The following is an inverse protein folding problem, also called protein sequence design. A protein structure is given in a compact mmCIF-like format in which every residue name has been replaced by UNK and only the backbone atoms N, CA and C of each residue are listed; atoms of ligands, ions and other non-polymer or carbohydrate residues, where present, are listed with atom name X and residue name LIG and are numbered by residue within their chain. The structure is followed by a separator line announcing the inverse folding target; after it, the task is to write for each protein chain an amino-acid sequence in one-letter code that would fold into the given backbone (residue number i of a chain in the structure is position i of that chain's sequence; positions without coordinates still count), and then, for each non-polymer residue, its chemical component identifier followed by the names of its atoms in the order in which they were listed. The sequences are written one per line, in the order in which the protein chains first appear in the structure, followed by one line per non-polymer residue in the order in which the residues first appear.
data_IF_536889177280
#
_entry.id   IF_536889177280
#
_cell.length_a   1.000
_cell.length_b   1.000
_cell.length_c   1.000
_cell.angle_alpha   90.00
_cell.angle_beta   90.00
_cell.angle_gamma   90.00
#
_symmetry.space_group_name_H-M   'P 1'
#
loop_
_entity.id
_entity.type
_entity.pdbx_description
1 polymer ?
#
# COMPACT_ATOMS: atom_id res chain seq x y z
N UNK A 1 5.44 40.13 -29.77
CA UNK A 1 5.89 38.98 -30.04
C UNK A 1 6.31 38.12 -28.80
N UNK A 2 5.18 37.34 -28.06
CA UNK A 2 5.38 36.94 -26.89
C UNK A 2 5.82 35.97 -26.50
N UNK A 3 7.00 35.43 -26.29
CA UNK A 3 7.81 33.90 -26.21
C UNK A 3 7.25 33.11 -25.18
N UNK A 4 6.13 32.01 -25.42
CA UNK A 4 6.00 31.20 -24.26
C UNK A 4 6.51 30.33 -24.21
N UNK A 5 7.18 30.15 -23.01
CA UNK A 5 8.33 29.13 -22.37
C UNK A 5 7.40 28.04 -21.89
N UNK A 6 7.67 27.20 -22.73
CA UNK A 6 6.85 25.53 -22.99
C UNK A 6 7.94 24.99 -21.45
N UNK A 7 7.10 24.83 -20.27
CA UNK A 7 7.86 23.91 -19.31
C UNK A 7 7.54 22.53 -19.68
N UNK A 8 9.01 21.80 -20.29
CA UNK A 8 8.57 20.42 -20.39
C UNK A 8 8.61 19.85 -19.24
N UNK A 9 7.86 19.29 -18.46
CA UNK A 9 7.54 18.40 -17.76
C UNK A 9 8.32 17.47 -17.97
N UNK A 10 9.49 16.87 -17.51
CA UNK A 10 9.85 15.54 -17.64
C UNK A 10 9.06 14.86 -16.38
N UNK A 11 8.27 13.65 -17.10
CA UNK A 11 8.06 12.69 -16.32
C UNK A 11 8.93 11.77 -16.22
N UNK A 12 10.30 11.81 -15.39
CA UNK A 12 10.22 10.20 -15.24
C UNK A 12 9.46 9.17 -15.69
N UNK A 13 9.51 8.60 -16.17
CA UNK A 13 8.57 7.35 -16.50
C UNK A 13 9.57 6.29 -15.54
N UNK A 14 9.71 5.69 -14.66
CA UNK A 14 9.36 5.06 -14.18
C UNK A 14 9.09 3.41 -14.31
N UNK A 15 10.06 2.85 -15.31
CA UNK A 15 9.61 1.26 -16.00
C UNK A 15 9.38 0.03 -14.92
N UNK A 16 7.99 0.34 -13.94
CA UNK A 16 7.72 -0.44 -13.02
C UNK A 16 7.48 -1.43 -13.63
N UNK A 17 8.14 -2.42 -13.31
CA UNK A 17 7.92 -4.09 -13.63
C UNK A 17 6.11 -4.27 -13.36
N UNK A 18 5.52 -4.42 -14.17
CA UNK A 18 3.93 -4.65 -13.21
C UNK A 18 4.49 -5.79 -12.85
N UNK A 19 3.90 -5.89 -11.69
CA UNK A 19 3.79 -7.49 -10.54
C UNK A 19 2.55 -7.49 -11.12
N UNK A 20 2.83 -8.86 -11.82
CA UNK A 20 1.50 -9.75 -11.92
C UNK A 20 0.65 -10.15 -10.85
N UNK A 21 -1.11 -10.44 -10.76
CA UNK A 21 -1.91 -11.48 -9.63
C UNK A 21 -0.99 -12.13 -9.33
N UNK A 22 -0.32 -12.84 -9.79
CA UNK A 22 0.14 -14.55 -9.92
C UNK A 22 1.29 -14.40 -8.95
N UNK A 23 2.21 -13.13 -9.09
CA UNK A 23 3.39 -12.91 -8.67
C UNK A 23 3.20 -12.23 -7.15
N UNK A 24 2.40 -11.54 -6.97
CA UNK A 24 1.49 -11.60 -5.80
C UNK A 24 1.03 -12.53 -4.90
N UNK A 25 0.18 -13.44 -5.57
CA UNK A 25 0.09 -14.36 -4.65
C UNK A 25 1.08 -15.18 -4.26
N UNK A 26 1.89 -15.59 -5.15
CA UNK A 26 2.99 -16.66 -4.44
C UNK A 26 4.04 -15.95 -3.26
N UNK A 27 4.26 -14.49 -3.40
CA UNK A 27 5.14 -13.84 -2.43
C UNK A 27 4.24 -12.96 -1.41
N UNK A 28 4.59 -13.41 -0.03
CA UNK A 28 3.85 -13.08 1.32
C UNK A 28 4.40 -11.50 1.56
N UNK A 29 5.16 -10.93 0.87
CA UNK A 29 5.37 -9.41 0.80
C UNK A 29 4.57 -8.66 0.54
N UNK A 30 3.80 -9.46 -0.44
CA UNK A 30 2.08 -8.53 -0.49
C UNK A 30 0.88 -9.10 0.36
N UNK A 31 1.14 -9.97 0.99
CA UNK A 31 -0.02 -9.66 2.05
C UNK A 31 0.14 -9.27 3.67
N UNK A 32 -0.99 -8.61 3.72
CA UNK A 32 -1.03 -8.23 4.73
C UNK A 32 -0.72 -9.01 6.11
N UNK A 33 0.36 -8.65 6.99
CA UNK A 33 0.47 -9.57 8.16
C UNK A 33 -0.68 -9.96 8.90
N UNK A 34 -0.47 -11.53 10.12
CA UNK A 34 -1.81 -11.85 10.53
C UNK A 34 -1.59 -10.93 12.16
N UNK A 35 -3.18 -10.17 12.44
CA UNK A 35 -2.89 -9.69 13.67
C UNK A 35 -3.14 -10.34 14.35
N UNK A 36 -1.88 -11.42 15.40
CA UNK A 36 -1.76 -12.11 16.46
C UNK A 36 -1.91 -10.91 18.37
N UNK A 37 -1.56 -9.87 17.69
CA UNK A 37 -1.23 -8.70 19.11
C UNK A 37 -2.01 -7.57 19.04
N UNK A 38 -2.33 -6.69 19.70
CA UNK A 38 -3.13 -5.41 19.76
C UNK A 38 -2.02 -4.44 20.40
N UNK A 39 -1.39 -3.41 19.69
CA UNK A 39 -2.27 -3.43 18.07
C UNK A 39 -1.70 -4.41 16.86
N UNK A 40 -2.60 -4.61 16.11
CA UNK A 40 -2.24 -5.15 15.11
C UNK A 40 -1.17 -4.18 14.55
N UNK A 41 0.12 -4.91 13.47
CA UNK A 41 0.69 -4.46 13.25
C UNK A 41 0.69 -4.14 11.48
N UNK A 42 0.34 -3.13 10.55
CA UNK A 42 0.53 -3.11 9.59
C UNK A 42 2.27 -2.87 8.65
N UNK A 43 2.80 -4.15 7.57
CA UNK A 43 3.87 -3.43 7.19
C UNK A 43 3.70 -4.26 6.03
N UNK A 44 4.42 -3.96 4.84
CA UNK A 44 4.45 -4.44 3.54
C UNK A 44 4.32 -3.61 2.02
N UNK A 45 4.71 -4.01 1.17
CA UNK A 45 5.01 -3.89 -0.54
C UNK A 45 3.27 -3.26 -0.54
N UNK A 46 2.33 -3.65 -0.32
CA UNK A 46 1.01 -3.54 -0.74
C UNK A 46 0.20 -4.59 -1.53
N UNK A 47 -0.31 -4.58 -2.48
CA UNK A 47 -0.86 -5.99 -3.63
C UNK A 47 -2.20 -5.55 -3.77
N UNK A 48 -3.57 -6.74 -3.63
CA UNK A 48 -4.29 -6.57 -4.16
C UNK A 48 -5.09 -5.81 -2.60
N UNK A 49 -5.28 -4.63 -3.18
CA UNK A 49 -6.64 -3.55 -2.32
C UNK A 49 -7.32 -4.32 -1.53
N UNK A 50 -8.22 -4.99 -2.16
CA UNK A 50 -9.36 -5.64 -1.45
C UNK A 50 -9.25 -6.49 -0.32
N UNK A 51 -8.09 -7.45 -0.11
CA UNK A 51 -7.15 -8.33 0.62
C UNK A 51 -6.63 -7.74 1.80
N UNK A 52 -6.76 -6.25 1.57
CA UNK A 52 -5.76 -5.49 2.98
C UNK A 52 -6.97 -4.40 3.35
N UNK A 53 -7.71 -4.44 2.62
CA UNK A 53 -8.85 -3.66 2.87
C UNK A 53 -10.08 -4.49 4.17
N UNK A 54 -10.46 -5.63 2.92
CA UNK A 54 -10.53 -6.53 4.44
C UNK A 54 -10.30 -7.31 5.63
N UNK A 55 -8.75 -7.30 5.21
CA UNK A 55 -8.16 -7.53 6.61
C UNK A 55 -8.32 -6.57 7.76
N UNK A 56 -8.27 -5.56 7.26
CA UNK A 56 -8.51 -4.17 8.24
C UNK A 56 -10.05 -3.95 8.89
N UNK A 57 -10.85 -4.50 8.04
CA UNK A 57 -12.35 -4.10 8.41
C UNK A 57 -13.06 -5.19 9.58
N UNK A 58 -12.03 -6.55 8.97
CA UNK A 58 -12.21 -7.67 10.13
C UNK A 58 -11.79 -7.60 11.56
N UNK A 59 -10.80 -6.92 12.04
CA UNK A 59 -10.32 -6.69 12.35
C UNK A 59 -10.60 -5.88 13.66
N UNK A 60 -11.00 -4.24 12.73
CA UNK A 60 -12.00 -3.71 13.44
C UNK A 60 -13.00 -3.62 13.90
N UNK A 61 -13.91 -4.12 13.15
CA UNK A 61 -14.77 -5.45 13.33
C UNK A 61 -14.82 -5.68 14.98
N UNK A 62 -13.69 -6.37 15.19
CA UNK A 62 -12.92 -7.13 16.49
C UNK A 62 -12.72 -6.17 17.65
N UNK A 63 -12.72 -5.10 17.26
CA UNK A 63 -12.30 -3.77 17.85
C UNK A 63 -11.02 -3.71 18.64
N UNK A 64 -10.03 -4.19 17.25
CA UNK A 64 -8.89 -4.05 17.29
C UNK A 64 -8.06 -2.85 16.71
N UNK A 65 -6.98 -2.55 17.33
CA UNK A 65 -6.30 -1.18 16.97
C UNK A 65 -5.22 -1.75 15.80
N UNK A 66 -4.59 -0.61 15.02
CA UNK A 66 -3.25 -0.61 14.30
C UNK A 66 -2.69 0.62 14.52
N UNK A 67 -1.16 -0.10 13.78
CA UNK A 67 0.11 0.95 13.69
C UNK A 67 0.93 0.12 12.47
N UNK A 68 1.06 1.41 11.86
CA UNK A 68 2.17 0.54 11.13
C UNK A 68 3.99 0.81 11.33
N UNK A 69 4.54 0.21 11.13
CA UNK A 69 6.09 -0.16 11.62
C UNK A 69 7.09 -0.54 10.41
N UNK A 70 7.66 0.14 9.67
CA UNK A 70 8.72 -0.40 8.71
C UNK A 70 8.22 0.56 7.26
N UNK A 71 7.84 -0.23 6.68
CA UNK A 71 7.63 0.18 5.32
C UNK A 71 5.59 -0.52 5.28
N UNK A 72 4.90 0.47 4.79
CA UNK A 72 3.98 0.38 3.74
C UNK A 72 3.44 1.27 2.96
N UNK A 73 3.68 0.57 1.76
CA UNK A 73 3.68 1.01 0.27
C UNK A 73 1.72 0.18 -0.56
N UNK A 74 1.69 1.51 -1.10
CA UNK A 74 0.69 0.82 -2.50
C UNK A 74 -1.25 0.58 -1.52
N UNK A 75 -1.18 -0.44 -1.45
CA UNK A 75 -2.62 -1.51 -1.14
C UNK A 75 -2.31 -1.58 0.71
N UNK A 76 -1.27 -1.41 1.12
CA UNK A 76 -0.75 -1.88 2.75
C UNK A 76 -1.29 0.09 3.24
N UNK A 77 -0.57 0.85 2.32
CA UNK A 77 -0.94 2.46 2.88
C UNK A 77 -2.30 2.68 3.08
N UNK A 78 -2.66 2.24 1.44
CA UNK A 78 -4.86 2.25 2.01
C UNK A 78 -5.18 2.08 2.77
N UNK A 79 -4.98 0.70 3.08
CA UNK A 79 -5.39 0.02 4.80
C UNK A 79 -4.86 0.88 6.32
N UNK A 80 -3.86 1.31 5.37
CA UNK A 80 -3.22 2.07 6.93
C UNK A 80 -3.80 3.20 7.20
N UNK A 81 -4.38 3.93 6.04
CA UNK A 81 -4.91 5.52 6.16
C UNK A 81 -6.61 4.79 6.39
N UNK A 82 -7.54 3.85 6.09
CA UNK A 82 -8.40 3.19 6.58
C UNK A 82 -8.95 2.48 7.97
N UNK A 83 -7.22 2.19 8.50
CA UNK A 83 -7.62 1.88 9.74
C UNK A 83 -7.26 2.88 10.52
N UNK A 84 -7.40 4.21 10.25
CA UNK A 84 -6.63 5.02 10.86
C UNK A 84 -5.65 4.43 11.95
N UNK A 85 -4.63 4.04 11.53
CA UNK A 85 -3.54 3.58 11.89
C UNK A 85 -2.39 4.53 12.34
N UNK A 86 -1.84 4.46 13.96
CA UNK A 86 -0.60 4.99 14.13
C UNK A 86 0.54 4.80 13.67
N UNK A 87 1.21 5.66 12.85
CA UNK A 87 2.77 5.68 12.57
C UNK A 87 3.36 5.42 13.79
N UNK A 88 4.51 4.60 13.64
CA UNK A 88 5.48 4.23 14.91
C UNK A 88 6.95 5.21 14.44
N UNK A 89 8.01 5.82 15.17
CA UNK A 89 9.10 6.30 14.83
C UNK A 89 9.61 5.27 13.87
N UNK A 90 10.00 6.26 12.69
CA UNK A 90 10.74 5.41 11.25
C UNK A 90 9.40 4.89 10.26
N UNK A 91 8.19 4.73 10.57
CA UNK A 91 7.69 4.39 9.63
C UNK A 91 7.51 4.90 8.37
N UNK A 92 7.32 4.44 7.22
CA UNK A 92 7.06 4.79 5.98
C UNK A 92 5.45 4.78 5.13
N UNK A 93 5.69 5.60 4.78
CA UNK A 93 4.05 5.36 4.07
C UNK A 93 4.29 6.01 2.29
N UNK A 94 4.09 4.91 1.55
CA UNK A 94 4.48 4.69 -0.13
C UNK A 94 2.94 5.45 -0.84
N UNK A 95 2.56 6.69 -1.28
CA UNK A 95 1.66 6.50 -1.78
C UNK A 95 1.84 6.23 -3.46
N UNK A 96 0.96 5.37 -3.50
CA UNK A 96 1.18 4.94 -4.95
C UNK A 96 -0.66 4.81 -5.76
N UNK A 97 -1.53 5.09 -6.56
CA UNK A 97 -2.69 5.24 -7.13
C UNK A 97 -2.80 3.56 -7.81
N UNK A 98 -4.01 3.28 -7.11
CA UNK A 98 -3.82 1.37 -7.29
C UNK A 98 -3.50 1.38 -9.22
N UNK A 99 -3.29 0.48 -9.54
CA UNK A 99 -3.36 -0.14 -11.11
C UNK A 99 -4.07 -1.25 -11.37
N UNK A 100 -4.96 -1.64 -12.49
CA UNK A 100 -5.69 -2.51 -12.71
C UNK A 100 -4.33 -4.10 -12.60
N UNK A 101 -5.35 -4.97 -11.80
CA UNK A 101 -4.47 -5.57 -12.05
C UNK A 101 -4.05 -6.99 -13.04
N UNK A 102 -3.10 -6.99 -13.61
CA UNK A 102 -2.62 -7.71 -14.69
C UNK A 102 -3.27 -9.10 -14.28
N UNK A 103 -3.77 -10.08 -14.88
CA UNK A 103 -4.37 -11.34 -15.10
C UNK A 103 -3.24 -12.04 -16.23
N UNK A 104 -1.95 -12.66 -16.31
CA UNK A 104 -1.32 -13.17 -16.69
C UNK A 104 -1.36 -14.96 -16.61
#
# INVERSE_FOLDING_TARGET
MAAGLSLVVLAAGCSGNVVTVREMIGDASYWPPACNADPCVLTGNGGITDVWERHVDTNLARGRQFVVKGLCASACEIAARRAHARLLPGAKLIVHEPRPAVIL
#
